data_IF_851054589054
#
_entry.id   IF_851054589054
#
_cell.length_a   1.000
_cell.length_b   1.000
_cell.length_c   1.000
_cell.angle_alpha   90.00
_cell.angle_beta   90.00
_cell.angle_gamma   90.00
#
_symmetry.space_group_name_H-M   'P 1'
#
loop_
_entity.id
_entity.type
_entity.pdbx_description
1 polymer ?
#
# COMPACT_ATOMS: atom_id res chain seq x y z
N UNK A 1 -25.79 12.18 11.85
CA UNK A 1 -24.81 12.84 12.68
C UNK A 1 -25.25 12.14 14.26
N UNK A 2 -24.54 11.43 14.79
CA UNK A 2 -24.89 11.63 16.83
C UNK A 2 -24.17 12.38 17.13
N UNK A 3 -24.37 13.16 17.97
CA UNK A 3 -23.05 13.83 19.19
C UNK A 3 -23.51 12.66 20.69
N UNK A 4 -21.78 13.35 20.89
CA UNK A 4 -21.55 12.33 22.21
C UNK A 4 -21.65 13.43 23.63
N UNK A 5 -21.85 12.71 24.89
CA UNK A 5 -22.04 13.81 25.62
C UNK A 5 -20.94 14.44 26.09
N UNK A 6 -19.83 13.60 25.49
CA UNK A 6 -18.60 14.31 25.92
C UNK A 6 -18.16 15.72 25.10
N UNK A 7 -18.80 15.72 23.95
CA UNK A 7 -18.27 16.64 23.02
C UNK A 7 -19.14 17.99 23.78
N UNK A 8 -19.80 18.06 24.47
CA UNK A 8 -20.65 19.21 25.40
C UNK A 8 -19.83 19.84 26.58
N UNK A 9 -18.78 18.70 27.24
CA UNK A 9 -17.71 19.06 28.18
C UNK A 9 -16.54 19.58 27.53
N UNK A 10 -16.04 19.27 26.17
CA UNK A 10 -14.89 19.54 25.68
C UNK A 10 -15.38 20.31 24.60
N UNK A 11 -16.19 21.85 24.34
CA UNK A 11 -16.88 22.23 23.39
C UNK A 11 -16.01 21.80 22.00
N UNK A 12 -15.03 20.79 21.76
CA UNK A 12 -14.94 20.28 20.36
C UNK A 12 -16.07 19.21 20.21
N UNK A 13 -16.90 19.74 18.83
CA UNK A 13 -17.43 18.27 18.18
C UNK A 13 -17.13 16.91 17.96
N UNK A 14 -17.73 15.82 18.93
CA UNK A 14 -17.13 14.74 19.10
C UNK A 14 -18.27 13.62 18.51
N UNK A 15 -19.16 12.91 17.63
CA UNK A 15 -19.84 12.50 16.99
C UNK A 15 -19.59 10.81 17.71
N UNK A 16 -20.59 10.01 18.01
CA UNK A 16 -20.60 8.87 18.49
C UNK A 16 -20.67 8.07 16.82
N UNK A 17 -20.99 8.41 16.09
CA UNK A 17 -21.36 8.14 14.99
C UNK A 17 -21.39 9.40 14.10
N UNK A 18 -20.33 9.32 12.98
CA UNK A 18 -19.91 10.03 11.72
C UNK A 18 -20.92 9.65 10.79
N UNK A 19 -21.59 9.32 9.76
CA UNK A 19 -22.15 8.75 8.83
C UNK A 19 -21.61 10.15 7.22
N UNK A 20 -21.28 9.52 6.54
CA UNK A 20 -21.20 10.09 5.51
C UNK A 20 -21.57 9.63 4.22
N UNK A 21 -23.26 9.82 3.92
CA UNK A 21 -23.87 9.21 2.90
C UNK A 21 -23.11 9.75 1.21
N UNK A 22 -22.91 8.86 0.13
CA UNK A 22 -22.31 8.72 -1.04
C UNK A 22 -22.17 10.01 -1.87
N UNK A 23 -20.54 10.57 -0.29
CA UNK A 23 -19.70 11.67 -0.65
C UNK A 23 -18.99 11.59 -2.11
N UNK A 24 -18.58 12.51 -2.64
CA UNK A 24 -17.86 12.76 -4.05
C UNK A 24 -17.13 13.77 -3.78
N UNK A 25 -15.64 13.23 -3.62
CA UNK A 25 -14.17 13.53 -3.03
C UNK A 25 -13.26 13.83 -4.18
N UNK A 26 -12.90 14.77 -4.52
CA UNK A 26 -11.21 15.03 -5.58
C UNK A 26 -10.76 15.33 -5.05
N UNK A 27 -9.27 14.10 -4.71
CA UNK A 27 -8.21 14.33 -4.37
C UNK A 27 -7.40 14.91 -5.44
N UNK A 28 -6.51 15.83 -5.59
CA UNK A 28 -5.75 16.59 -6.32
C UNK A 28 -3.99 16.66 -5.67
N UNK A 29 -2.92 15.77 -6.39
CA UNK A 29 -1.77 16.71 -6.07
C UNK A 29 -1.65 17.35 -7.22
N UNK A 30 -0.88 18.35 -7.15
CA UNK A 30 -0.45 19.74 -8.37
C UNK A 30 0.68 19.19 -8.59
N UNK A 31 1.63 20.13 -9.61
CA UNK A 31 2.71 20.43 -9.84
C UNK A 31 3.85 20.26 -8.76
N UNK A 32 3.51 21.01 -7.66
CA UNK A 32 4.63 20.92 -6.33
C UNK A 32 4.18 19.87 -5.78
N UNK A 33 3.70 18.81 -5.74
CA UNK A 33 3.63 18.02 -5.16
C UNK A 33 2.24 17.88 -3.98
N UNK A 34 1.76 18.96 -3.57
CA UNK A 34 1.03 19.37 -2.69
C UNK A 34 -0.26 18.51 -2.58
N UNK A 35 -1.22 18.01 -1.57
CA UNK A 35 -2.27 17.19 -1.89
C UNK A 35 -3.24 18.16 -1.22
N UNK A 36 -3.92 18.22 -2.57
CA UNK A 36 -5.41 18.58 -2.27
C UNK A 36 -6.71 17.69 -1.92
N UNK A 37 -7.63 18.10 -0.63
CA UNK A 37 -8.93 17.42 -0.53
C UNK A 37 -9.95 18.13 -0.50
N UNK A 38 -11.15 17.98 -1.41
CA UNK A 38 -11.93 18.72 -1.71
C UNK A 38 -11.69 20.13 -1.81
N UNK A 39 -10.57 20.59 -2.61
CA UNK A 39 -10.14 21.73 -2.96
C UNK A 39 -9.07 22.29 -1.72
N UNK A 40 -9.12 21.95 -0.67
CA UNK A 40 -8.71 22.04 0.61
C UNK A 40 -7.13 21.76 1.35
N UNK A 41 -5.89 21.97 0.37
CA UNK A 41 -4.86 21.98 0.82
C UNK A 41 -3.99 21.05 2.01
N UNK A 42 -3.31 20.34 2.06
CA UNK A 42 -2.83 19.64 2.97
C UNK A 42 -1.83 20.11 4.08
N UNK A 43 -1.42 21.17 2.81
CA UNK A 43 0.06 21.75 3.02
C UNK A 43 -0.38 23.31 4.05
N UNK A 44 -1.46 23.85 3.56
CA UNK A 44 -1.82 24.79 3.73
C UNK A 44 -2.51 24.75 4.76
N UNK A 45 -2.86 23.30 5.38
CA UNK A 45 -3.09 23.52 6.77
C UNK A 45 -2.30 23.29 8.05
N UNK A 46 -1.38 24.11 8.22
CA UNK A 46 -0.20 24.85 8.70
C UNK A 46 -1.29 26.19 9.31
N UNK A 47 -1.75 26.47 8.47
CA UNK A 47 -2.20 28.18 8.77
C UNK A 47 -3.90 28.61 8.07
N UNK A 48 -4.53 27.90 8.52
CA UNK A 48 -6.32 27.53 7.66
C UNK A 48 -6.77 26.17 8.52
N UNK A 49 -7.99 26.89 9.28
CA UNK A 49 -9.62 25.90 10.02
C UNK A 49 -10.12 25.29 9.59
N UNK A 50 -9.37 24.64 8.14
CA UNK A 50 -9.88 23.84 7.03
C UNK A 50 -9.36 22.21 7.65
N UNK A 51 -9.69 21.33 8.43
CA UNK A 51 -9.85 20.25 8.21
C UNK A 51 -8.80 19.16 8.84
N UNK A 52 -7.28 19.35 7.52
CA UNK A 52 -6.61 18.87 7.66
C UNK A 52 -5.12 19.65 8.04
N UNK A 53 -5.50 20.24 9.41
CA UNK A 53 -4.08 20.85 9.84
C UNK A 53 -3.95 19.49 10.79
N UNK A 54 -2.12 19.39 11.45
CA UNK A 54 -2.57 18.07 12.53
C UNK A 54 -3.53 18.21 13.08
N UNK A 55 -4.00 19.15 13.97
CA UNK A 55 -5.36 19.33 14.70
C UNK A 55 -6.32 18.45 14.31
N UNK A 56 -6.97 18.50 12.80
CA UNK A 56 -7.69 17.69 11.87
C UNK A 56 -7.97 16.44 11.50
N UNK A 57 -6.41 16.29 11.37
CA UNK A 57 -6.36 14.68 11.76
C UNK A 57 -6.50 14.19 13.15
N UNK A 58 -5.84 15.03 14.16
CA UNK A 58 -5.94 14.54 15.46
C UNK A 58 -7.55 14.48 15.56
N UNK A 59 -8.61 15.50 15.55
CA UNK A 59 -9.94 15.74 15.06
C UNK A 59 -11.27 13.96 14.83
N UNK A 60 -10.10 13.95 13.66
CA UNK A 60 -10.55 12.82 12.97
C UNK A 60 -10.47 11.64 14.04
N UNK A 61 -9.25 10.70 14.09
CA UNK A 61 -8.97 10.29 14.60
C UNK A 61 -9.37 10.16 15.97
N UNK A 62 -10.08 11.61 16.45
CA UNK A 62 -10.59 11.11 18.00
C UNK A 62 -12.31 11.32 18.05
N UNK A 63 -12.55 11.00 16.10
CA UNK A 63 -13.41 10.16 16.59
C UNK A 63 -13.74 8.78 16.56
N UNK A 64 -14.83 8.63 17.57
CA UNK A 64 -15.39 6.82 17.56
C UNK A 64 -15.43 5.73 16.82
N UNK A 65 -16.36 6.82 15.34
CA UNK A 65 -16.34 5.89 14.48
C UNK A 65 -17.08 6.52 13.17
N UNK A 66 -16.39 6.57 12.53
CA UNK A 66 -16.57 7.43 10.84
C UNK A 66 -16.95 6.15 9.86
N UNK A 67 -17.76 6.45 9.12
CA UNK A 67 -18.45 5.67 8.12
C UNK A 67 -19.27 6.05 7.03
N UNK A 68 -18.37 5.90 5.67
CA UNK A 68 -18.98 6.16 4.48
C UNK A 68 -19.01 5.44 3.70
N UNK A 69 -20.50 5.57 3.31
CA UNK A 69 -21.08 4.43 2.32
C UNK A 69 -21.49 5.29 1.18
N UNK A 70 -21.09 3.92 0.12
CA UNK A 70 -21.52 4.67 -1.46
C UNK A 70 -20.73 5.51 -1.98
N UNK A 71 -19.77 5.97 -1.37
CA UNK A 71 -18.76 7.56 -1.87
C UNK A 71 -17.85 7.25 -3.30
N UNK A 72 -17.27 8.02 -3.91
CA UNK A 72 -16.81 8.51 -5.29
C UNK A 72 -15.60 9.25 -5.49
N UNK A 73 -14.70 8.66 -5.02
CA UNK A 73 -13.19 9.36 -5.29
C UNK A 73 -12.33 9.46 -6.59
N UNK A 74 -12.14 10.90 -6.89
CA UNK A 74 -11.40 11.41 -8.18
C UNK A 74 -9.66 11.71 -7.69
N UNK A 75 -9.18 10.47 -8.26
CA UNK A 75 -7.56 11.30 -8.03
C UNK A 75 -7.36 11.86 -9.35
N UNK A 76 -6.66 13.04 -8.56
CA UNK A 76 -6.18 13.75 -9.96
C UNK A 76 -4.67 14.35 -9.32
N UNK A 77 -3.35 13.69 -10.38
CA UNK A 77 -2.04 13.83 -10.41
C UNK A 77 -1.52 14.85 -11.57
N UNK A 78 -1.27 15.86 -10.53
CA UNK A 78 -0.73 16.88 -12.10
C UNK A 78 0.94 16.65 -12.13
N UNK A 79 1.71 15.74 -11.63
CA UNK A 79 3.27 15.50 -11.86
C UNK A 79 3.32 14.32 -12.39
N UNK A 80 2.31 13.69 -12.95
CA UNK A 80 1.89 12.86 -14.13
C UNK A 80 0.65 13.14 -14.90
N UNK A 81 1.25 13.85 -15.88
CA UNK A 81 0.03 14.49 -17.38
C UNK A 81 -0.46 13.47 -17.85
N UNK A 82 0.31 12.45 -18.29
CA UNK A 82 -0.34 11.22 -18.62
C UNK A 82 -1.23 10.46 -18.11
N UNK A 83 -1.24 10.29 -17.20
CA UNK A 83 -1.64 9.62 -16.46
C UNK A 83 -3.55 10.29 -16.24
N UNK A 84 -4.18 9.35 -16.92
CA UNK A 84 -6.08 9.89 -16.87
C UNK A 84 -6.28 9.90 -15.09
N UNK A 85 -7.44 10.77 -15.09
CA UNK A 85 -7.45 10.29 -13.19
C UNK A 85 -8.55 9.44 -12.86
N UNK A 86 -7.92 8.87 -11.85
CA UNK A 86 -8.31 7.68 -11.18
C UNK A 86 -10.02 7.76 -10.26
N UNK A 87 -10.69 6.78 -10.76
CA UNK A 87 -12.20 6.72 -10.90
C UNK A 87 -12.25 5.96 -9.55
N UNK A 88 -12.60 6.05 -8.30
CA UNK A 88 -12.85 4.83 -7.63
C UNK A 88 -14.56 4.93 -6.79
N UNK A 89 -15.53 3.74 -7.40
CA UNK A 89 -17.03 4.22 -7.49
C UNK A 89 -17.48 3.22 -6.09
N UNK A 90 -18.28 3.17 -5.19
CA UNK A 90 -18.86 2.53 -4.66
C UNK A 90 -17.84 2.32 -3.39
N UNK A 91 -17.39 3.42 -2.93
CA UNK A 91 -16.49 3.30 -1.37
C UNK A 91 -17.18 3.19 -0.25
N UNK A 92 -16.90 2.25 0.38
CA UNK A 92 -17.17 2.07 1.79
C UNK A 92 -15.88 2.40 2.35
N UNK A 93 -16.08 2.81 3.46
CA UNK A 93 -15.20 3.46 4.39
C UNK A 93 -15.61 2.71 5.70
N UNK A 94 -14.97 2.39 6.61
CA UNK A 94 -15.03 2.51 8.44
C UNK A 94 -13.92 2.61 9.28
N UNK A 95 -13.91 3.64 10.02
CA UNK A 95 -12.83 4.02 10.54
C UNK A 95 -13.52 3.74 12.56
N UNK A 96 -13.13 3.08 12.99
CA UNK A 96 -13.64 2.75 14.51
C UNK A 96 -12.03 2.45 15.63
N UNK A 97 -11.99 4.29 16.28
CA UNK A 97 -10.95 4.48 17.21
C UNK A 97 -11.43 4.46 18.68
N UNK A 98 -10.90 3.41 19.63
CA UNK A 98 -11.06 3.12 20.71
C UNK A 98 -9.76 4.26 21.21
N UNK A 99 -9.42 4.00 22.66
CA UNK A 99 -8.67 4.91 23.45
C UNK A 99 -7.52 5.06 22.97
N UNK A 100 -6.71 3.77 22.42
CA UNK A 100 -5.47 4.18 21.55
C UNK A 100 -5.85 2.72 20.32
N UNK A 101 -6.72 2.39 20.36
CA UNK A 101 -7.00 1.31 19.15
C UNK A 101 -7.54 1.79 17.93
N UNK A 102 -6.51 1.96 16.43
CA UNK A 102 -7.53 2.68 15.82
C UNK A 102 -7.46 1.13 14.21
N UNK A 103 -9.05 0.73 14.04
CA UNK A 103 -9.48 -0.28 13.15
C UNK A 103 -9.94 0.11 11.89
N UNK A 104 -9.45 0.58 10.73
CA UNK A 104 -9.88 0.80 9.57
C UNK A 104 -9.78 0.11 8.25
N UNK A 105 -11.29 0.04 7.51
CA UNK A 105 -11.31 -0.87 6.14
C UNK A 105 -11.85 0.19 5.33
N UNK A 106 -11.15 0.10 4.07
CA UNK A 106 -11.69 0.70 2.87
C UNK A 106 -12.03 -0.49 2.18
N UNK A 107 -13.34 -0.53 1.55
CA UNK A 107 -13.42 -0.85 0.42
C UNK A 107 -14.17 -0.34 -0.79
N UNK A 108 -13.46 -0.41 -2.22
CA UNK A 108 -13.73 0.40 -3.57
C UNK A 108 -13.44 -0.55 -4.76
N UNK A 109 -14.35 0.11 -5.66
CA UNK A 109 -14.32 -0.31 -7.32
C UNK A 109 -13.39 0.42 -8.02
N UNK A 110 -12.68 0.03 -8.49
CA UNK A 110 -11.54 0.78 -9.55
C UNK A 110 -12.30 0.32 -11.21
N UNK A 111 -11.89 1.62 -11.66
CA UNK A 111 -12.52 1.77 -13.11
C UNK A 111 -12.34 0.39 -13.64
N UNK A 112 -13.08 -0.35 -14.87
CA UNK A 112 -13.30 -1.88 -14.78
C UNK A 112 -11.76 -2.19 -15.84
N UNK A 113 -11.45 -1.04 -16.28
CA UNK A 113 -10.17 -1.73 -17.01
C UNK A 113 -8.90 -1.71 -16.31
N UNK A 114 -9.04 -1.36 -14.73
CA UNK A 114 -8.05 -1.60 -14.01
C UNK A 114 -8.29 -3.15 -13.04
N UNK A 115 -8.98 -3.24 -12.70
CA UNK A 115 -9.70 -4.58 -11.79
C UNK A 115 -10.78 -4.80 -11.33
N UNK A 116 -10.86 -5.98 -10.20
CA UNK A 116 -12.16 -5.50 -9.68
C UNK A 116 -11.87 -4.50 -7.59
N UNK A 117 -13.00 -4.71 -7.33
CA UNK A 117 -13.22 -3.99 -5.96
C UNK A 117 -12.06 -4.99 -5.00
N UNK A 118 -12.02 -3.35 -4.42
CA UNK A 118 -10.13 -4.16 -3.17
C UNK A 118 -10.51 -4.01 -2.41
N UNK A 119 -10.13 -4.66 -1.51
CA UNK A 119 -10.05 -4.02 -0.02
C UNK A 119 -8.87 -3.60 0.90
N UNK A 120 -8.62 -3.07 1.63
CA UNK A 120 -7.55 -2.50 2.64
C UNK A 120 -7.95 -2.96 4.12
N UNK A 121 -7.37 -3.29 4.81
CA UNK A 121 -7.59 -3.33 6.19
C UNK A 121 -6.65 -2.84 7.10
N UNK A 122 -6.47 -2.24 8.13
CA UNK A 122 -5.75 -1.80 8.80
C UNK A 122 -5.96 -1.80 10.45
N UNK A 123 -5.38 -2.50 11.25
CA UNK A 123 -5.02 -2.54 12.72
C UNK A 123 -4.17 -1.64 13.42
N UNK A 124 -4.19 -0.64 13.88
CA UNK A 124 -3.13 -0.04 14.32
C UNK A 124 -3.61 0.27 16.09
N UNK A 125 -2.41 0.36 16.97
CA UNK A 125 -2.34 0.96 18.32
C UNK A 125 -1.29 1.96 18.84
N UNK A 126 -1.96 3.38 18.91
CA UNK A 126 -0.81 4.36 19.09
C UNK A 126 -0.10 3.78 20.75
N UNK A 127 0.93 4.48 21.02
CA UNK A 127 1.83 4.64 21.99
C UNK A 127 1.40 5.42 23.06
N UNK A 128 1.39 5.39 24.38
CA UNK A 128 0.57 6.17 25.48
C UNK A 128 1.01 7.30 25.07
N UNK A 129 0.08 8.02 25.87
CA UNK A 129 0.41 9.80 25.61
C UNK A 129 0.96 10.15 24.75
N UNK A 130 0.16 10.03 23.12
CA UNK A 130 0.75 10.70 22.35
C UNK A 130 -0.66 10.99 21.26
N UNK A 131 -0.59 11.80 20.40
CA UNK A 131 -1.82 13.04 19.89
C UNK A 131 -1.74 11.45 19.00
N UNK A 132 -3.29 11.00 18.28
CA UNK A 132 -4.34 10.13 17.65
C UNK A 132 -3.37 10.51 16.38
N UNK A 133 -3.10 11.84 15.62
CA UNK A 133 -2.76 11.75 14.35
C UNK A 133 -1.15 11.67 14.23
N UNK A 134 -0.87 11.35 15.57
CA UNK A 134 0.85 11.31 15.22
C UNK A 134 1.20 9.23 14.84
N UNK A 135 0.95 9.22 13.26
CA UNK A 135 1.31 8.45 12.73
C UNK A 135 2.88 7.53 13.02
N UNK A 136 3.76 8.26 13.07
CA UNK A 136 5.11 8.02 13.67
C UNK A 136 4.91 7.04 15.27
N UNK A 137 4.09 6.98 15.84
CA UNK A 137 4.31 6.55 17.14
C UNK A 137 2.88 5.30 16.87
N UNK A 138 2.61 4.83 15.64
CA UNK A 138 1.61 3.88 15.33
C UNK A 138 2.60 2.74 15.43
N UNK A 139 1.99 1.43 15.85
CA UNK A 139 2.32 -0.12 15.70
C UNK A 139 0.99 -0.69 15.22
N UNK A 140 1.11 -1.86 14.45
CA UNK A 140 0.39 -2.53 13.68
C UNK A 140 0.00 -3.40 12.68
N UNK A 141 -0.43 -3.60 12.02
CA UNK A 141 -1.05 -4.19 10.59
C UNK A 141 -1.84 -3.82 9.67
N UNK A 142 -1.40 -3.48 8.40
CA UNK A 142 -1.86 -3.17 7.24
C UNK A 142 -2.01 -4.19 6.09
N UNK A 143 -3.30 -4.85 5.71
CA UNK A 143 -3.60 -5.62 4.98
C UNK A 143 -3.96 -5.29 3.62
N UNK A 144 -3.83 -5.62 2.21
CA UNK A 144 -4.22 -4.96 0.98
C UNK A 144 -4.92 -6.20 0.23
N UNK A 145 -5.72 -6.53 -0.22
CA UNK A 145 -6.48 -7.40 -1.27
C UNK A 145 -6.66 -6.89 -2.27
N UNK A 146 -6.44 -7.33 -3.95
CA UNK A 146 -6.71 -7.09 -4.85
C UNK A 146 -6.96 -8.57 -5.68
N UNK A 147 -8.14 -8.77 -5.93
CA UNK A 147 -8.80 -9.82 -6.44
C UNK A 147 -8.32 -9.96 -7.80
N UNK A 148 -8.16 -8.99 -8.45
CA UNK A 148 -7.75 -8.79 -9.91
C UNK A 148 -7.32 -7.47 -9.93
N UNK A 149 -5.86 -6.84 -10.46
CA UNK A 149 -5.41 -5.48 -10.53
C UNK A 149 -4.57 -5.97 -12.39
N UNK A 150 -5.03 -5.29 -12.98
CA UNK A 150 -4.11 -4.44 -14.03
C UNK A 150 -2.96 -3.70 -13.27
N UNK A 151 -1.70 -4.11 -12.98
CA UNK A 151 -0.47 -3.60 -12.57
C UNK A 151 0.13 -2.30 -14.07
N UNK A 152 -0.28 -2.60 -15.17
CA UNK A 152 -0.04 -1.23 -16.41
C UNK A 152 -0.62 -0.42 -16.58
N UNK A 153 -1.78 0.03 -15.83
CA UNK A 153 -2.72 0.87 -15.24
C UNK A 153 -1.95 1.29 -13.52
N UNK A 154 -1.35 0.50 -12.50
CA UNK A 154 -1.39 1.08 -11.25
C UNK A 154 -0.22 1.77 -11.74
N UNK A 155 0.80 1.13 -12.10
CA UNK A 155 2.28 1.65 -12.27
C UNK A 155 2.42 3.36 -12.27
N UNK A 156 1.11 3.64 -13.54
CA UNK A 156 0.79 5.07 -13.84
C UNK A 156 0.68 5.86 -12.64
N UNK A 157 0.33 5.45 -11.18
CA UNK A 157 -0.40 6.10 -9.83
C UNK A 157 0.88 5.72 -8.99
N UNK A 158 1.93 4.76 -9.24
CA UNK A 158 2.69 4.09 -7.97
C UNK A 158 3.63 4.07 -8.37
N UNK A 159 5.13 4.70 -7.58
CA UNK A 159 6.46 4.66 -7.24
C UNK A 159 6.53 3.11 -7.18
N UNK A 160 7.18 1.97 -7.82
CA UNK A 160 7.75 0.95 -7.21
C UNK A 160 9.45 1.29 -7.73
N UNK A 161 9.99 0.23 -6.73
CA UNK A 161 11.30 0.12 -6.74
C UNK A 161 12.19 -0.64 -8.38
N UNK A 162 10.87 -1.01 -8.95
CA UNK A 162 11.44 -1.90 -10.05
C UNK A 162 10.47 -1.17 -11.11
N UNK A 163 10.79 -1.86 -12.19
CA UNK A 163 10.26 -1.18 -13.82
C UNK A 163 9.21 -2.39 -13.83
N UNK A 164 7.82 -2.42 -13.54
CA UNK A 164 6.72 -3.20 -14.11
C UNK A 164 5.94 -2.42 -15.11
N UNK A 165 5.73 -3.09 -16.27
CA UNK A 165 5.05 -2.40 -17.40
C UNK A 165 4.22 -3.35 -17.31
N UNK A 166 4.16 -4.37 -17.40
CA UNK A 166 2.43 -5.48 -17.11
C UNK A 166 2.22 -5.97 -16.47
N UNK A 167 1.20 -7.10 -16.12
CA UNK A 167 0.57 -7.95 -15.40
C UNK A 167 -1.16 -7.57 -14.75
N UNK A 168 -1.57 -8.84 -14.65
CA UNK A 168 -2.95 -9.11 -14.85
C UNK A 168 -3.11 -10.33 -13.58
N UNK A 169 -3.50 -10.50 -12.86
CA UNK A 169 -3.96 -11.02 -11.46
C UNK A 169 -3.99 -10.53 -10.19
N UNK A 170 -3.87 -11.71 -9.28
CA UNK A 170 -4.33 -11.46 -8.04
C UNK A 170 -3.15 -10.76 -7.34
N UNK A 171 -3.49 -10.42 -6.27
CA UNK A 171 -2.67 -9.41 -4.86
C UNK A 171 -3.19 -9.38 -3.56
N UNK A 172 -2.51 -9.92 -2.77
CA UNK A 172 -2.41 -9.66 -1.07
C UNK A 172 -1.05 -9.55 -0.64
N UNK A 173 -1.01 -8.32 -0.02
CA UNK A 173 -0.26 -7.72 0.92
C UNK A 173 -0.71 -7.65 2.28
N UNK A 174 0.56 -7.61 3.12
CA UNK A 174 0.73 -7.62 4.61
C UNK A 174 2.00 -6.56 4.81
N UNK A 175 1.80 -5.51 5.53
CA UNK A 175 2.73 -4.54 5.99
C UNK A 175 2.53 -4.52 7.65
N UNK A 176 3.54 -4.82 8.38
CA UNK A 176 3.62 -4.41 9.85
C UNK A 176 4.16 -3.44 9.78
N UNK A 177 3.89 -2.25 11.20
CA UNK A 177 4.37 -1.19 11.40
C UNK A 177 4.94 -1.13 13.13
N UNK A 178 6.23 -0.82 13.61
CA UNK A 178 6.25 -1.01 14.94
C UNK A 178 6.66 1.06 15.03
N UNK A 179 6.20 2.03 15.99
CA UNK A 179 6.69 2.69 16.19
C UNK A 179 6.90 3.71 14.70
N UNK A 180 5.90 3.38 13.79
CA UNK A 180 5.72 4.76 12.53
C UNK A 180 6.76 3.69 11.55
N UNK A 181 7.94 3.03 11.73
CA UNK A 181 8.54 1.94 11.03
C UNK A 181 7.79 0.55 10.54
N UNK A 182 8.54 0.40 8.68
CA UNK A 182 7.38 -0.76 8.74
C UNK A 182 9.07 -2.09 8.86
N UNK A 183 8.62 -2.69 9.61
CA UNK A 183 9.17 -3.53 10.04
C UNK A 183 9.16 -5.30 9.49
N UNK A 184 8.21 -5.44 8.81
CA UNK A 184 8.26 -6.44 7.84
C UNK A 184 6.86 -6.13 7.08
N UNK A 185 7.03 -6.77 5.62
CA UNK A 185 5.94 -6.86 4.71
C UNK A 185 5.75 -7.91 3.71
N UNK A 186 4.64 -9.13 3.63
CA UNK A 186 4.78 -9.81 3.12
C UNK A 186 3.64 -10.13 1.66
N UNK A 187 3.91 -10.20 0.93
CA UNK A 187 3.10 -10.40 -0.50
C UNK A 187 2.88 -11.82 -1.29
N UNK A 188 1.56 -11.83 -1.43
CA UNK A 188 1.26 -12.97 -1.63
C UNK A 188 0.70 -12.53 -3.57
N UNK A 189 1.65 -13.28 -4.47
CA UNK A 189 1.01 -12.92 -6.27
C UNK A 189 0.97 -14.18 -6.71
N UNK A 190 -0.19 -13.78 -7.64
CA UNK A 190 -0.43 -14.82 -8.52
C UNK A 190 -0.71 -13.82 -9.99
N UNK A 191 0.26 -13.72 -10.45
CA UNK A 191 0.18 -12.66 -12.03
C UNK A 191 -0.08 -13.87 -13.71
N UNK A 192 -0.10 -13.04 -14.29
CA UNK A 192 0.12 -13.01 -15.36
C UNK A 192 1.01 -12.44 -16.48
N UNK A 193 1.06 -12.89 -17.72
CA UNK A 193 1.30 -11.70 -18.44
C UNK A 193 2.25 -10.19 -18.03
N UNK A 194 3.34 -10.80 -18.00
CA UNK A 194 4.18 -9.91 -16.74
C UNK A 194 5.21 -9.70 -17.21
N UNK A 195 5.32 -8.15 -17.52
CA UNK A 195 6.56 -8.07 -17.95
C UNK A 195 7.46 -6.83 -16.78
N UNK A 196 8.32 -7.22 -16.56
CA UNK A 196 9.04 -6.61 -15.24
C UNK A 196 11.03 -6.73 -16.06
N UNK A 197 11.09 -5.33 -15.69
CA UNK A 197 12.66 -5.08 -14.96
C UNK A 197 13.29 -5.24 -13.71
N UNK A 198 13.95 -5.59 -13.44
CA UNK A 198 14.72 -5.67 -11.83
C UNK A 198 15.54 -4.63 -11.49
N UNK A 199 16.05 -4.02 -12.92
CA UNK A 199 17.87 -3.23 -12.25
C UNK A 199 17.57 -2.54 -13.46
N UNK A 200 17.62 -1.63 -13.94
CA UNK A 200 17.71 -0.91 -14.86
C UNK A 200 18.75 -1.29 -15.97
N UNK A 201 19.91 -1.61 -15.67
CA UNK A 201 21.09 -2.46 -16.65
C UNK A 201 20.49 -4.15 -16.19
N UNK A 202 19.64 -4.45 -16.37
CA UNK A 202 19.11 -5.88 -16.69
C UNK A 202 18.00 -5.83 -17.57
N UNK A 203 18.38 -6.99 -18.30
CA UNK A 203 17.28 -7.43 -19.37
C UNK A 203 15.60 -7.45 -18.51
N UNK A 204 14.40 -6.90 -19.57
CA UNK A 204 13.18 -7.54 -19.50
C UNK A 204 13.14 -8.80 -19.45
N UNK A 205 12.22 -9.13 -18.31
CA UNK A 205 11.85 -10.01 -18.42
C UNK A 205 10.13 -10.12 -18.73
N UNK A 206 9.99 -11.19 -19.92
CA UNK A 206 8.71 -11.32 -20.10
C UNK A 206 8.07 -12.82 -19.28
N UNK A 207 7.46 -12.66 -18.70
CA UNK A 207 6.73 -14.25 -17.92
C UNK A 207 4.82 -14.04 -18.61
N UNK A 208 4.66 -15.19 -19.08
CA UNK A 208 3.31 -15.58 -19.06
C UNK A 208 2.85 -16.11 -17.78
N UNK A 209 3.38 -16.18 -16.62
CA UNK A 209 2.82 -16.12 -14.99
C UNK A 209 3.78 -15.84 -14.08
N UNK A 210 3.76 -15.46 -13.28
CA UNK A 210 4.31 -15.63 -12.09
C UNK A 210 3.87 -15.74 -10.82
N UNK A 211 3.48 -16.27 -9.66
CA UNK A 211 3.25 -16.90 -8.37
C UNK A 211 4.39 -17.41 -7.48
N UNK A 212 3.58 -16.75 -6.19
CA UNK A 212 4.51 -16.90 -4.86
C UNK A 212 4.31 -16.08 -3.59
N UNK A 213 4.73 -16.20 -2.65
CA UNK A 213 4.91 -15.47 -1.26
C UNK A 213 6.31 -14.97 -1.51
N UNK A 214 6.57 -13.56 -1.06
CA UNK A 214 7.55 -13.15 -0.76
C UNK A 214 7.60 -11.80 0.53
N UNK A 215 8.79 -12.73 1.73
CA UNK A 215 8.49 -12.22 3.16
C UNK A 215 9.60 -10.96 3.38
N UNK A 216 9.44 -9.60 3.20
CA UNK A 216 10.29 -8.94 3.46
C UNK A 216 10.21 -8.83 4.66
N UNK A 217 11.71 -8.69 5.59
CA UNK A 217 11.75 -8.27 7.55
C UNK A 217 12.87 -7.53 7.57
N UNK A 218 12.87 -6.48 8.12
CA UNK A 218 13.74 -5.64 8.72
C UNK A 218 14.15 -5.09 9.97
N UNK A 219 15.35 -5.57 10.48
CA UNK A 219 15.90 -5.01 11.81
C UNK A 219 16.33 -3.50 11.75
N UNK A 220 17.47 -3.60 12.83
CA UNK A 220 18.25 -1.98 12.72
C UNK A 220 19.84 -2.14 12.22
N UNK A 221 20.46 -4.28 12.00
CA UNK A 221 20.96 -4.53 11.67
C UNK A 221 20.85 -6.22 10.44
N UNK A 222 19.83 -5.82 10.32
CA UNK A 222 19.60 -7.15 8.89
C UNK A 222 18.60 -6.87 8.77
N UNK A 223 18.86 -7.33 7.16
CA UNK A 223 16.90 -7.09 6.27
C UNK A 223 17.16 -8.63 5.80
N UNK A 224 16.13 -8.98 5.50
CA UNK A 224 15.87 -10.30 5.12
C UNK A 224 14.66 -10.60 3.89
N UNK A 225 14.71 -10.77 3.07
CA UNK A 225 13.97 -11.33 1.72
C UNK A 225 13.81 -13.12 1.68
N UNK A 226 12.59 -13.49 1.70
CA UNK A 226 12.36 -14.78 1.86
C UNK A 226 11.70 -14.91 0.80
N UNK A 227 11.65 -15.73 -0.43
CA UNK A 227 10.74 -16.36 -1.46
C UNK A 227 9.82 -17.45 -0.94
N UNK A 228 8.86 -17.96 -0.84
CA UNK A 228 8.25 -19.01 -0.87
C UNK A 228 7.04 -19.26 -1.80
N UNK A 229 7.47 -20.64 -2.59
CA UNK A 229 6.78 -21.77 -3.48
C UNK A 229 6.64 -20.52 -4.58
N UNK A 230 7.67 -19.54 -4.87
CA UNK A 230 8.20 -19.23 -6.02
C UNK A 230 8.78 -19.54 -7.50
N UNK A 231 7.14 -19.45 -8.09
CA UNK A 231 7.57 -19.82 -9.96
C UNK A 231 7.30 -18.88 -10.85
N UNK A 232 7.71 -19.30 -11.76
CA UNK A 232 7.61 -18.31 -12.64
C UNK A 232 7.75 -19.03 -14.68
N UNK A 233 7.06 -18.77 -15.75
CA UNK A 233 7.24 -19.72 -16.42
C UNK A 233 7.72 -18.05 -17.43
N UNK A 234 9.21 -17.89 -18.18
CA UNK A 234 8.99 -17.33 -19.13
C UNK A 234 8.52 -17.33 -20.46
N UNK A 235 8.15 -16.12 -20.98
CA UNK A 235 7.50 -16.02 -22.34
C UNK A 235 8.93 -16.22 -23.29
N UNK A 236 9.15 -16.84 -23.96
CA UNK A 236 9.87 -17.33 -25.03
C UNK A 236 9.19 -17.21 -26.35
N UNK A 237 9.54 -15.91 -27.24
CA UNK A 237 8.55 -16.19 -28.45
C UNK A 237 9.41 -17.01 -29.75
N UNK A 238 10.38 -17.36 -29.21
CA UNK A 238 10.88 -18.92 -29.92
C UNK A 238 10.74 -20.30 -29.34
N UNK A 239 9.62 -20.37 -28.64
CA UNK A 239 9.21 -22.07 -27.80
C UNK A 239 10.43 -22.49 -26.92
N UNK A 240 11.45 -22.05 -26.41
CA UNK A 240 12.28 -22.40 -25.32
C UNK A 240 11.74 -21.75 -23.92
N UNK A 241 10.26 -21.77 -23.68
CA UNK A 241 10.32 -20.74 -22.66
C UNK A 241 10.88 -21.79 -21.34
N UNK A 242 11.70 -20.64 -20.39
CA UNK A 242 12.14 -20.88 -19.08
C UNK A 242 10.88 -21.26 -18.18
N UNK A 243 10.79 -22.47 -17.96
CA UNK A 243 9.92 -22.90 -16.31
C UNK A 243 10.77 -22.75 -15.12
N UNK A 244 10.85 -22.11 -14.47
CA UNK A 244 11.14 -21.95 -13.01
C UNK A 244 10.38 -22.68 -12.13
N UNK A 245 10.83 -24.02 -11.70
CA UNK A 245 9.76 -24.66 -10.53
C UNK A 245 9.66 -23.73 -9.53
N UNK A 246 8.82 -23.89 -8.49
CA UNK A 246 8.31 -23.04 -7.44
C UNK A 246 9.71 -23.50 -6.73
N UNK A 247 9.96 -22.87 -5.88
CA UNK A 247 10.94 -22.58 -5.20
C UNK A 247 11.42 -21.86 -4.25
N UNK A 248 11.85 -22.00 -3.10
CA UNK A 248 11.91 -21.81 -1.31
C UNK A 248 13.72 -20.88 -1.53
N UNK A 249 13.76 -19.77 -1.36
CA UNK A 249 14.83 -19.27 -1.68
C UNK A 249 15.07 -17.88 -0.54
N UNK A 250 16.12 -17.58 -0.04
CA UNK A 250 15.96 -16.29 0.72
C UNK A 250 17.41 -15.55 1.22
N UNK A 251 17.29 -14.28 1.52
CA UNK A 251 18.28 -13.52 1.31
C UNK A 251 18.65 -13.10 2.40
N UNK A 252 19.96 -12.42 3.09
CA UNK A 252 19.83 -12.62 4.42
C UNK A 252 20.97 -11.12 4.23
N UNK A 253 20.68 -9.86 4.13
CA UNK A 253 21.98 -8.58 4.23
C UNK A 253 22.11 -8.24 6.04
N UNK A 254 23.51 -8.27 6.46
CA UNK A 254 23.42 -7.66 7.20
C UNK A 254 23.92 -6.09 7.19
N UNK A 255 23.35 -5.56 7.87
CA UNK A 255 23.67 -3.73 7.49
C UNK A 255 24.30 -2.70 9.02
N UNK A 256 25.04 -2.25 8.17
CA UNK A 256 26.09 -1.38 9.17
C UNK A 256 25.49 0.15 9.52
N UNK A 257 25.69 1.17 9.80
CA UNK A 257 25.73 2.43 9.72
C UNK A 257 25.27 2.80 8.13
N UNK A 258 24.26 3.66 8.62
CA UNK A 258 23.53 4.25 7.04
C UNK A 258 23.02 3.47 6.17
N UNK A 259 23.10 2.11 6.54
CA UNK A 259 22.36 1.03 6.07
C UNK A 259 23.25 0.50 4.65
N UNK A 260 24.65 0.72 5.00
CA UNK A 260 25.92 0.26 4.53
C UNK A 260 26.12 -1.73 4.56
N UNK A 261 25.73 -1.80 3.64
CA UNK A 261 25.59 -3.65 3.02
C UNK A 261 27.33 -3.96 4.03
N UNK A 262 27.81 -4.81 5.25
CA UNK A 262 28.63 -5.50 5.52
C UNK A 262 28.83 -6.78 5.40
N UNK A 263 27.88 -7.50 5.05
CA UNK A 263 27.76 -8.87 4.39
C UNK A 263 26.29 -9.75 4.16
N UNK A 264 26.48 -10.71 3.77
CA UNK A 264 25.39 -11.09 3.66
C UNK A 264 24.98 -12.89 3.51
N UNK A 265 23.59 -13.40 3.63
CA UNK A 265 23.74 -15.05 3.43
C UNK A 265 22.78 -15.34 1.92
N UNK A 266 23.04 -15.90 1.63
CA UNK A 266 22.20 -16.30 0.55
C UNK A 266 22.35 -17.85 0.65
N UNK A 267 20.37 -18.32 1.49
CA UNK A 267 20.05 -19.38 1.05
C UNK A 267 19.03 -19.95 -0.01
N UNK A 268 19.21 -21.23 -0.77
CA UNK A 268 17.95 -21.75 -1.25
C UNK A 268 18.30 -23.30 -1.79
N UNK A 269 16.98 -23.92 -1.49
CA UNK A 269 16.76 -25.54 -1.07
C UNK A 269 16.58 -25.77 -2.49
N UNK A 270 16.37 -25.15 -3.93
CA UNK A 270 16.36 -25.71 -4.94
C UNK A 270 16.77 -24.64 -6.12
N UNK A 271 18.04 -23.97 -6.14
CA UNK A 271 18.72 -23.24 -7.45
C UNK A 271 18.75 -23.96 -8.26
N UNK A 272 18.16 -24.37 -9.78
CA UNK A 272 18.80 -25.30 -10.77
C UNK A 272 19.89 -24.00 -11.10
N UNK A 273 21.30 -24.70 -11.31
CA UNK A 273 22.43 -23.61 -11.86
C UNK A 273 22.58 -23.28 -13.24
N UNK A 274 21.71 -24.57 -13.82
CA UNK A 274 21.77 -24.41 -15.09
C UNK A 274 20.94 -23.95 -16.13
N UNK A 275 19.57 -23.58 -14.89
CA UNK A 275 18.81 -22.64 -15.58
C UNK A 275 18.98 -21.13 -14.87
N UNK A 276 19.46 -21.06 -14.11
CA UNK A 276 20.43 -19.57 -13.69
C UNK A 276 21.07 -19.24 -14.92
N UNK A 277 21.77 -20.20 -16.02
CA UNK A 277 23.04 -19.23 -16.63
C UNK A 277 22.15 -19.18 -17.82
N UNK A 278 20.42 -19.46 -18.23
CA UNK A 278 19.74 -18.82 -19.05
C UNK A 278 19.10 -17.54 -18.75
N UNK A 279 18.88 -16.72 -17.63
CA UNK A 279 18.28 -15.69 -17.34
C UNK A 279 19.14 -14.66 -17.02
#
# INVERSE_FOLDING_TARGET
>A
AVLSAQSLLALEPRFSQLLIDAPELTIRRDTQGRIFIGGIGLDAAEHADAGTTEAGLDWLFSQPELAIVGGRVRWVDERRTEARPLELGGLNFIMRNGLRSHALRLDATPPADWGQRFTLRGRFTQSLLKRPGDFQHWSGQLYAELPRADLSQLRRHVDLPFQLSEGDGAVRAWAELKDGQPVAATLDLALRAVRLRLLASAPELDLDHIQGRLDLARSKDKLSLQARQLGFVSADPNGSGIAWPRSDWGVSLQLGKDDAVLGGEVNAQRLDFALMAQI
#
